data_IF_840811514096
#
_entry.id   IF_840811514096
#
_cell.length_a   1.000
_cell.length_b   1.000
_cell.length_c   1.000
_cell.angle_alpha   90.00
_cell.angle_beta   90.00
_cell.angle_gamma   90.00
#
_symmetry.space_group_name_H-M   'P 1'
#
loop_
_entity.id
_entity.type
_entity.pdbx_description
1 polymer ?
#
# COMPACT_ATOMS: atom_id res chain seq x y z
N UNK A 1 -46.54 10.83 -33.37
CA UNK A 1 -45.72 11.88 -32.68
C UNK A 1 -44.28 11.60 -32.51
N UNK A 2 -43.36 12.50 -33.17
CA UNK A 2 -42.35 12.48 -33.02
C UNK A 2 -41.52 13.32 -31.67
N UNK A 3 -40.57 11.97 -30.76
CA UNK A 3 -40.56 12.67 -29.52
C UNK A 3 -39.47 13.75 -30.03
N UNK A 4 -39.07 15.41 -29.75
CA UNK A 4 -38.34 16.06 -29.76
C UNK A 4 -36.76 15.67 -29.05
N UNK A 5 -35.99 15.03 -29.21
CA UNK A 5 -34.54 14.46 -28.79
C UNK A 5 -34.42 16.04 -27.94
N UNK A 6 -34.07 17.16 -28.72
CA UNK A 6 -33.29 18.36 -28.14
C UNK A 6 -33.79 18.15 -27.24
N UNK A 7 -34.94 18.36 -26.22
CA UNK A 7 -35.25 19.03 -24.92
C UNK A 7 -34.13 17.48 -24.53
N UNK A 8 -34.82 16.52 -24.54
CA UNK A 8 -33.55 15.41 -23.13
C UNK A 8 -32.41 15.92 -23.62
N UNK A 9 -31.69 16.21 -24.90
CA UNK A 9 -30.19 16.80 -24.82
C UNK A 9 -30.13 18.37 -23.90
N UNK A 10 -31.11 19.11 -23.86
CA UNK A 10 -30.73 20.16 -23.08
C UNK A 10 -31.33 19.71 -21.22
N UNK A 11 -31.88 19.05 -21.15
CA UNK A 11 -31.89 18.37 -19.78
C UNK A 11 -30.99 17.85 -19.68
N UNK A 12 -29.96 17.01 -19.94
CA UNK A 12 -28.84 16.20 -19.84
C UNK A 12 -27.33 17.50 -20.00
N UNK A 13 -27.74 18.59 -20.57
CA UNK A 13 -26.72 19.47 -20.42
C UNK A 13 -26.70 20.39 -18.65
N UNK A 14 -25.71 19.54 -17.94
CA UNK A 14 -25.26 20.22 -16.89
C UNK A 14 -24.83 21.28 -16.93
N UNK A 15 -25.62 22.20 -16.53
CA UNK A 15 -25.62 23.68 -16.72
C UNK A 15 -24.89 23.58 -15.49
N UNK A 16 -23.36 24.87 -15.80
CA UNK A 16 -22.04 24.95 -14.53
C UNK A 16 -22.75 25.85 -13.38
N UNK A 17 -23.77 26.24 -13.53
CA UNK A 17 -24.40 27.43 -12.69
C UNK A 17 -24.93 27.02 -11.59
N UNK A 18 -25.20 25.50 -11.09
CA UNK A 18 -26.06 25.46 -10.06
C UNK A 18 -25.18 24.99 -8.63
N UNK A 19 -24.29 25.08 -8.86
CA UNK A 19 -22.98 24.60 -7.63
C UNK A 19 -22.02 25.63 -7.27
N UNK A 20 -22.80 26.89 -7.30
CA UNK A 20 -21.99 27.85 -5.95
C UNK A 20 -22.92 27.87 -5.01
N UNK A 21 -22.43 26.63 -3.56
CA UNK A 21 -22.54 26.62 -3.01
C UNK A 21 -22.19 27.99 -2.13
N UNK A 22 -23.32 27.99 -1.42
CA UNK A 22 -23.59 29.29 -0.49
C UNK A 22 -23.13 29.01 0.84
N UNK A 23 -21.20 29.60 0.25
CA UNK A 23 -20.73 29.06 1.71
C UNK A 23 -21.36 30.27 2.92
N UNK A 24 -21.45 29.93 4.58
CA UNK A 24 -21.76 30.42 5.35
C UNK A 24 -21.26 31.54 5.80
N UNK A 25 -21.00 33.01 5.06
CA UNK A 25 -20.98 33.82 5.68
C UNK A 25 -20.47 33.92 6.77
N UNK A 26 -19.44 33.39 7.40
CA UNK A 26 -19.27 33.36 9.08
C UNK A 26 -18.17 35.02 8.59
N UNK A 27 -18.82 35.87 9.56
CA UNK A 27 -18.11 37.23 10.30
C UNK A 27 -16.32 37.00 10.62
N UNK A 28 -15.94 37.89 10.94
CA UNK A 28 -13.98 37.57 11.34
C UNK A 28 -13.98 37.56 12.73
N UNK A 29 -13.66 36.94 13.74
CA UNK A 29 -13.69 36.67 15.18
C UNK A 29 -13.07 37.70 15.48
N UNK A 30 -12.23 38.58 15.03
CA UNK A 30 -11.39 39.19 15.46
C UNK A 30 -12.04 40.63 16.59
N UNK A 31 -11.70 41.10 17.34
CA UNK A 31 -12.55 42.23 18.06
C UNK A 31 -13.05 43.34 17.42
N UNK A 32 -14.08 43.96 17.12
CA UNK A 32 -14.32 44.70 16.10
C UNK A 32 -14.28 44.73 14.60
N UNK A 33 -14.03 43.37 13.86
CA UNK A 33 -13.87 43.12 12.58
C UNK A 33 -15.32 43.16 11.98
N UNK A 34 -15.64 43.00 11.31
CA UNK A 34 -17.21 42.79 10.62
C UNK A 34 -16.43 42.54 8.90
N UNK A 35 -15.29 42.13 8.51
CA UNK A 35 -15.20 41.68 7.71
C UNK A 35 -15.40 40.52 7.39
N UNK A 36 -15.11 39.43 6.13
CA UNK A 36 -15.67 38.20 5.79
C UNK A 36 -14.45 37.10 5.99
N UNK A 37 -15.03 36.02 6.68
CA UNK A 37 -14.27 35.53 7.55
C UNK A 37 -13.64 34.28 6.11
N UNK A 38 -12.86 34.30 5.47
CA UNK A 38 -12.42 33.20 4.24
C UNK A 38 -11.22 32.44 4.90
N UNK A 39 -10.41 32.95 5.83
CA UNK A 39 -9.51 31.91 6.31
C UNK A 39 -9.40 31.58 7.53
N UNK A 40 -9.23 30.25 7.61
CA UNK A 40 -9.17 29.50 9.19
C UNK A 40 -7.53 29.90 9.46
N UNK A 41 -7.45 29.93 11.27
CA UNK A 41 -6.47 29.89 11.55
C UNK A 41 -6.34 29.17 13.48
N UNK A 42 -5.64 28.23 13.13
CA UNK A 42 -5.59 27.35 14.19
C UNK A 42 -5.35 28.02 15.94
N UNK A 43 -6.29 27.47 16.77
CA UNK A 43 -6.19 28.01 17.91
C UNK A 43 -5.28 27.72 18.83
N UNK A 44 -3.97 27.15 18.11
CA UNK A 44 -3.13 26.69 19.24
C UNK A 44 -2.91 25.14 19.42
N UNK A 45 -1.59 24.77 19.97
CA UNK A 45 -1.28 23.80 19.90
C UNK A 45 -2.56 22.57 20.72
N UNK A 46 -3.05 22.83 22.10
CA UNK A 46 -4.00 22.64 22.95
C UNK A 46 -4.95 21.97 22.17
N UNK A 47 -5.57 22.96 21.19
CA UNK A 47 -6.84 22.81 20.36
C UNK A 47 -6.77 22.19 18.77
N UNK A 48 -5.78 21.11 18.96
CA UNK A 48 -5.25 20.80 17.56
C UNK A 48 -6.74 20.84 16.27
N UNK A 49 -7.85 20.55 16.45
CA UNK A 49 -9.10 20.64 15.77
C UNK A 49 -9.80 21.56 15.73
N UNK A 50 -9.52 22.92 16.81
CA UNK A 50 -10.51 23.94 16.43
C UNK A 50 -10.02 25.16 15.67
N UNK A 51 -10.39 25.77 14.75
CA UNK A 51 -9.51 27.14 14.21
C UNK A 51 -10.70 28.36 14.22
N UNK A 52 -9.66 29.63 14.13
CA UNK A 52 -10.16 30.63 14.23
C UNK A 52 -10.65 31.18 12.56
N UNK A 53 -12.11 31.65 12.26
CA UNK A 53 -11.80 32.19 11.20
C UNK A 53 -11.85 33.79 10.41
N UNK A 54 -10.96 34.25 10.30
CA UNK A 54 -10.33 35.45 10.17
C UNK A 54 -10.59 35.88 8.61
N UNK A 55 -10.36 37.39 8.53
CA UNK A 55 -10.08 38.17 7.44
C UNK A 55 -8.89 38.08 7.33
N UNK A 56 -8.57 37.85 5.54
CA UNK A 56 -6.85 38.12 5.22
C UNK A 56 -6.07 39.41 5.97
N UNK A 57 -6.43 40.20 6.38
CA UNK A 57 -5.57 41.10 7.42
C UNK A 57 -5.12 41.04 8.42
N UNK A 58 -6.38 39.90 9.02
CA UNK A 58 -6.05 39.49 10.65
C UNK A 58 -5.29 38.04 10.56
N UNK A 59 -5.72 37.39 9.68
CA UNK A 59 -4.84 36.23 9.32
C UNK A 59 -3.09 36.11 9.69
N UNK A 60 -3.10 37.74 8.95
CA UNK A 60 -1.58 37.62 8.72
C UNK A 60 -0.88 37.85 9.78
N UNK A 61 -1.94 39.37 10.64
CA UNK A 61 -1.57 39.68 12.11
C UNK A 61 -1.32 38.83 12.82
N UNK A 62 -2.40 37.80 13.07
CA UNK A 62 -2.33 36.48 13.43
C UNK A 62 -0.85 35.35 13.65
N UNK A 63 -0.50 35.26 12.23
CA UNK A 63 0.47 34.32 11.60
C UNK A 63 1.97 34.91 11.63
N UNK A 64 1.74 36.30 12.44
CA UNK A 64 3.26 36.88 12.60
C UNK A 64 3.25 37.00 13.83
N UNK A 65 1.92 37.08 15.00
CA UNK A 65 2.18 36.19 16.21
C UNK A 65 2.51 34.92 16.62
N UNK A 66 1.78 34.00 16.21
CA UNK A 66 1.37 32.88 16.29
C UNK A 66 3.06 32.10 16.28
N UNK A 67 3.47 31.45 17.19
CA UNK A 67 4.62 30.47 17.72
C UNK A 67 3.60 29.27 18.11
N UNK A 68 4.16 28.29 17.41
CA UNK A 68 3.78 27.06 17.52
C UNK A 68 4.54 26.61 19.03
N UNK A 69 5.77 26.53 19.19
CA UNK A 69 6.74 25.92 19.94
C UNK A 69 6.54 27.26 21.46
N UNK A 70 5.55 28.43 21.42
CA UNK A 70 5.79 29.26 22.35
C UNK A 70 5.07 27.94 24.23
N UNK A 71 6.02 28.36 25.09
CA UNK A 71 5.61 27.38 26.34
C UNK A 71 6.38 25.83 25.86
N UNK A 72 6.91 25.87 25.14
CA UNK A 72 7.43 24.28 25.19
C UNK A 72 9.11 24.76 25.60
N UNK A 73 10.06 23.87 26.40
CA UNK A 73 11.14 23.33 26.53
C UNK A 73 11.91 22.79 25.77
N UNK A 74 13.27 23.72 25.94
CA UNK A 74 14.75 23.23 24.50
C UNK A 74 14.36 21.41 24.30
N UNK A 75 14.30 20.49 25.07
CA UNK A 75 14.46 19.38 24.50
C UNK A 75 13.66 18.93 24.12
N UNK A 76 12.17 19.38 24.01
CA UNK A 76 10.84 18.61 23.54
C UNK A 76 10.58 19.72 22.30
N UNK A 77 11.45 20.62 21.79
CA UNK A 77 11.55 21.25 20.50
C UNK A 77 12.70 20.33 19.59
N UNK A 78 13.44 19.96 20.08
CA UNK A 78 14.23 19.13 19.82
C UNK A 78 13.95 17.72 19.44
N UNK A 79 13.38 16.99 20.32
CA UNK A 79 12.36 16.15 19.94
C UNK A 79 11.32 15.95 18.83
N UNK A 80 10.51 16.96 18.59
CA UNK A 80 9.66 17.44 17.70
C UNK A 80 10.51 17.71 16.41
N UNK A 81 11.81 18.24 16.33
CA UNK A 81 12.59 18.43 15.21
C UNK A 81 13.24 16.93 14.91
N UNK A 82 13.74 15.92 15.40
CA UNK A 82 13.98 14.51 15.45
C UNK A 82 12.60 13.83 14.95
N UNK A 83 11.65 13.84 15.60
CA UNK A 83 10.30 13.40 14.92
C UNK A 83 9.89 13.65 13.53
N UNK A 84 10.12 14.89 13.35
CA UNK A 84 9.27 15.61 11.75
C UNK A 84 10.50 14.84 10.54
N UNK A 85 11.87 14.50 11.23
CA UNK A 85 13.11 14.27 9.96
C UNK A 85 11.97 12.38 9.54
N UNK A 86 11.47 12.01 10.72
CA UNK A 86 10.92 10.81 10.15
C UNK A 86 8.89 10.68 9.61
N UNK A 87 8.82 11.76 9.69
CA UNK A 87 7.71 12.71 9.64
C UNK A 87 6.25 12.10 10.99
N UNK A 88 6.77 12.25 12.18
CA UNK A 88 6.36 11.74 13.42
C UNK A 88 6.07 10.31 13.74
N UNK A 89 6.70 9.69 12.67
CA UNK A 89 6.46 7.63 12.54
C UNK A 89 7.59 7.02 13.87
N UNK A 90 6.93 6.52 14.45
CA UNK A 90 7.65 5.56 15.36
C UNK A 90 8.82 5.56 14.61
N UNK A 91 9.84 4.47 15.10
CA UNK A 91 10.74 3.91 14.99
C UNK A 91 11.80 3.27 15.54
N UNK A 92 11.85 2.04 15.15
CA UNK A 92 12.44 0.77 15.84
C UNK A 92 13.92 0.80 15.39
N UNK A 93 14.65 0.59 16.64
CA UNK A 93 15.81 0.48 16.43
C UNK A 93 15.93 -1.24 15.48
N UNK A 94 16.45 -1.51 14.39
CA UNK A 94 16.73 -3.15 13.93
C UNK A 94 17.37 -4.05 15.05
N UNK A 95 16.28 -5.06 15.40
CA UNK A 95 16.77 -5.96 16.19
C UNK A 95 16.26 -5.85 17.73
N UNK A 96 15.43 -4.52 17.96
CA UNK A 96 14.64 -4.33 19.07
C UNK A 96 13.19 -5.18 18.99
N UNK A 97 13.11 -5.62 19.91
CA UNK A 97 11.68 -6.48 19.77
C UNK A 97 10.71 -5.77 20.85
N UNK A 98 9.56 -5.11 19.59
CA UNK A 98 8.49 -4.08 20.18
C UNK A 98 8.11 -4.61 21.64
N UNK A 99 7.98 -6.16 21.92
CA UNK A 99 7.37 -6.66 23.25
C UNK A 99 8.88 -6.29 24.62
N UNK A 100 9.89 -5.82 24.16
CA UNK A 100 10.84 -6.11 25.49
C UNK A 100 11.00 -5.00 26.47
N UNK A 101 10.24 -3.23 25.30
CA UNK A 101 10.56 -2.24 26.63
C UNK A 101 9.45 -1.63 26.86
N UNK A 102 8.15 -2.03 26.33
CA UNK A 102 6.72 -1.53 27.50
C UNK A 102 6.48 -2.21 28.63
N UNK A 103 6.45 -1.19 29.80
CA UNK A 103 5.94 -1.56 30.77
C UNK A 103 4.50 -1.48 31.09
N UNK A 104 3.40 -1.68 31.81
CA UNK A 104 2.32 -2.06 31.48
C UNK A 104 1.21 -1.05 31.34
N UNK A 105 1.42 0.01 32.16
CA UNK A 105 0.72 1.14 31.68
C UNK A 105 0.80 2.22 30.69
N UNK A 106 1.51 1.83 29.64
CA UNK A 106 1.07 2.40 28.23
C UNK A 106 0.48 1.84 27.64
N UNK A 107 0.23 0.70 27.76
CA UNK A 107 -0.83 -0.14 26.90
C UNK A 107 -2.06 0.27 26.48
N UNK A 108 -2.60 0.89 27.39
CA UNK A 108 -4.31 1.50 27.05
C UNK A 108 -4.35 2.50 25.51
N UNK A 109 -3.54 3.15 25.97
CA UNK A 109 -3.43 4.76 24.94
C UNK A 109 -2.65 4.27 23.01
N UNK A 110 -1.96 3.07 23.73
CA UNK A 110 -1.65 2.62 22.25
C UNK A 110 -2.55 1.22 21.54
N UNK A 111 -3.40 0.67 22.46
CA UNK A 111 -3.60 -0.15 22.22
C UNK A 111 -4.84 0.04 20.85
N UNK A 112 -5.47 1.53 20.95
CA UNK A 112 -6.68 2.04 19.89
C UNK A 112 -5.17 2.02 18.78
N UNK A 113 -4.26 2.63 18.79
CA UNK A 113 -3.16 3.39 17.96
C UNK A 113 -2.70 1.75 17.59
N UNK A 114 -2.43 0.71 18.46
CA UNK A 114 -1.88 -0.43 17.72
C UNK A 114 -3.20 -1.17 16.66
N UNK A 115 -4.50 -1.16 17.42
CA UNK A 115 -5.98 -1.87 16.64
C UNK A 115 -5.98 -1.38 15.17
N UNK A 116 -5.81 0.40 15.49
CA UNK A 116 -6.05 0.85 13.73
C UNK A 116 -4.98 0.49 13.25
N UNK A 117 -3.54 0.49 13.73
CA UNK A 117 -2.18 0.12 12.90
C UNK A 117 -2.59 -0.91 12.18
N UNK A 118 -3.40 -2.05 12.99
CA UNK A 118 -3.57 -3.65 12.56
C UNK A 118 -4.67 -4.05 11.60
N UNK A 119 -6.22 -2.96 11.79
CA UNK A 119 -6.70 -3.17 10.89
C UNK A 119 -6.61 -2.23 9.58
N UNK A 120 -5.42 -1.31 9.54
CA UNK A 120 -5.18 -0.59 8.07
C UNK A 120 -4.37 -1.43 7.17
N UNK A 121 -3.38 -2.30 8.52
CA UNK A 121 -2.44 -3.52 7.64
C UNK A 121 -3.26 -4.85 7.37
N UNK A 122 -5.01 -4.96 7.64
CA UNK A 122 -5.40 -5.97 7.35
C UNK A 122 -5.32 -7.29 7.90
N UNK A 123 -4.36 -7.45 9.37
CA UNK A 123 -3.92 -8.15 10.33
C UNK A 123 -4.43 -8.28 11.12
N UNK A 124 -6.08 -8.38 11.41
CA UNK A 124 -6.66 -8.56 12.85
C UNK A 124 -7.40 -9.72 12.37
N UNK A 125 -6.30 -10.90 13.05
CA UNK A 125 -6.27 -12.32 12.52
C UNK A 125 -5.28 -13.27 13.57
N UNK A 126 -5.39 -13.48 14.85
CA UNK A 126 -4.64 -13.90 15.90
C UNK A 126 -4.79 -15.31 15.18
N UNK A 127 -3.73 -15.91 14.41
CA UNK A 127 -3.60 -17.10 14.14
C UNK A 127 -2.55 -17.88 14.45
N UNK A 128 -2.51 -19.10 15.77
CA UNK A 128 -2.04 -19.67 16.46
C UNK A 128 -0.86 -19.80 14.78
N UNK A 129 0.29 -19.77 15.83
CA UNK A 129 1.85 -20.83 15.60
C UNK A 129 2.02 -21.78 14.21
N UNK A 130 0.77 -22.21 13.47
CA UNK A 130 1.21 -23.18 12.26
C UNK A 130 2.33 -22.99 12.07
N UNK A 131 3.36 -23.91 12.33
CA UNK A 131 4.54 -23.67 11.60
C UNK A 131 4.50 -23.77 10.38
N UNK A 132 5.39 -22.74 9.73
CA UNK A 132 5.40 -22.32 8.45
C UNK A 132 5.45 -23.23 7.69
N UNK A 133 4.12 -23.78 6.65
CA UNK A 133 4.57 -24.42 5.43
C UNK A 133 5.58 -23.61 4.64
N UNK A 134 6.27 -24.35 3.91
CA UNK A 134 7.24 -23.25 3.14
C UNK A 134 6.28 -23.04 2.09
N UNK A 135 6.24 -21.16 1.90
CA UNK A 135 5.17 -20.70 1.27
C UNK A 135 5.62 -21.06 -0.28
N UNK A 136 4.75 -21.97 -1.07
CA UNK A 136 4.75 -22.50 -2.45
C UNK A 136 5.02 -21.51 -3.11
N UNK A 137 6.50 -21.61 -3.71
CA UNK A 137 6.71 -20.53 -4.78
C UNK A 137 5.83 -20.39 -5.61
N UNK A 138 5.46 -18.78 -5.94
CA UNK A 138 4.30 -18.37 -6.99
C UNK A 138 4.85 -19.21 -8.11
N UNK A 139 4.03 -20.24 -8.40
CA UNK A 139 4.66 -20.29 -10.08
C UNK A 139 3.93 -19.73 -10.82
N UNK A 140 5.04 -18.89 -11.93
CA UNK A 140 4.42 -18.26 -13.19
C UNK A 140 3.65 -19.05 -13.95
N UNK A 141 2.72 -18.61 -14.60
CA UNK A 141 2.34 -19.69 -15.89
C UNK A 141 2.82 -20.86 -16.63
N UNK A 142 4.25 -19.50 -17.45
CA UNK A 142 4.85 -20.64 -18.06
C UNK A 142 5.57 -21.53 -17.36
N UNK A 143 6.09 -21.65 -16.00
CA UNK A 143 6.64 -21.82 -15.17
C UNK A 143 6.14 -23.15 -14.83
N UNK A 144 4.40 -23.36 -14.72
CA UNK A 144 3.68 -24.01 -14.64
C UNK A 144 3.62 -25.24 -15.73
N UNK A 145 3.57 -24.51 -16.89
CA UNK A 145 3.70 -25.32 -17.96
C UNK A 145 4.68 -26.42 -18.12
N UNK A 146 5.97 -25.58 -17.88
CA UNK A 146 7.05 -26.30 -18.41
C UNK A 146 6.99 -27.36 -17.15
N UNK A 147 6.93 -27.08 -16.00
CA UNK A 147 7.22 -28.17 -15.11
C UNK A 147 5.99 -29.44 -15.28
N UNK A 148 5.06 -29.07 -15.89
CA UNK A 148 4.01 -30.09 -15.97
C UNK A 148 4.36 -31.03 -16.88
N UNK A 149 5.09 -30.08 -18.60
CA UNK A 149 5.79 -30.99 -19.55
C UNK A 149 6.75 -31.79 -18.83
N UNK A 150 7.57 -31.54 -17.97
CA UNK A 150 9.09 -32.40 -17.37
C UNK A 150 8.04 -33.83 -16.29
N UNK A 151 6.58 -33.26 -15.95
CA UNK A 151 6.15 -34.14 -14.60
C UNK A 151 6.70 -33.66 -13.64
N UNK A 152 7.11 -32.43 -12.86
CA UNK A 152 7.17 -32.07 -12.10
C UNK A 152 6.53 -31.45 -11.24
N UNK A 153 6.99 -31.96 -9.84
CA UNK A 153 6.06 -30.56 -8.81
C UNK A 153 6.44 -29.03 -8.60
N UNK A 154 6.30 -28.10 -8.24
CA UNK A 154 6.48 -27.04 -7.75
C UNK A 154 7.81 -26.37 -6.99
N UNK A 155 8.02 -27.44 -6.34
CA UNK A 155 9.16 -26.97 -5.31
C UNK A 155 10.29 -28.27 -6.19
N UNK A 156 10.54 -28.47 -7.00
CA UNK A 156 11.56 -29.47 -7.72
C UNK A 156 12.79 -28.61 -7.96
N UNK A 157 13.69 -29.39 -7.58
CA UNK A 157 15.03 -28.97 -7.26
C UNK A 157 16.26 -28.86 -8.83
N UNK A 158 16.81 -27.95 -9.41
CA UNK A 158 17.94 -28.36 -10.66
C UNK A 158 18.18 -29.57 -10.48
N UNK A 159 18.85 -30.15 -9.74
CA UNK A 159 19.20 -31.93 -9.76
C UNK A 159 17.70 -32.52 -10.33
N UNK A 160 16.95 -32.63 -9.55
CA UNK A 160 15.84 -33.55 -9.90
C UNK A 160 15.61 -32.83 -11.85
N UNK A 161 15.23 -32.00 -12.01
CA UNK A 161 14.93 -31.31 -13.19
C UNK A 161 15.86 -31.83 -14.28
N UNK A 162 17.78 -32.09 -14.20
CA UNK A 162 18.19 -32.68 -14.86
C UNK A 162 18.23 -34.28 -15.38
N UNK A 163 17.87 -34.81 -14.08
CA UNK A 163 17.40 -35.94 -14.03
C UNK A 163 16.50 -36.59 -15.00
N UNK A 164 15.41 -35.70 -14.68
CA UNK A 164 13.75 -36.25 -15.28
C UNK A 164 14.53 -35.78 -17.02
N UNK A 165 15.07 -34.78 -17.55
CA UNK A 165 15.38 -34.33 -18.35
C UNK A 165 16.05 -35.61 -19.15
N UNK A 166 16.78 -36.32 -19.02
CA UNK A 166 18.11 -37.16 -18.99
C UNK A 166 17.10 -38.35 -19.43
N UNK A 167 15.75 -39.11 -18.53
CA UNK A 167 15.36 -39.94 -18.94
C UNK A 167 14.47 -39.67 -19.88
N UNK A 168 13.22 -38.29 -19.77
CA UNK A 168 12.59 -38.18 -21.20
C UNK A 168 13.17 -38.37 -22.46
N UNK A 169 14.75 -37.80 -22.58
CA UNK A 169 15.52 -37.38 -23.79
C UNK A 169 15.83 -38.97 -24.27
N UNK A 170 16.10 -39.40 -23.71
CA UNK A 170 16.39 -41.31 -23.43
C UNK A 170 15.41 -41.58 -24.41
N UNK A 171 14.32 -41.84 -23.91
CA UNK A 171 12.55 -42.00 -24.25
C UNK A 171 12.12 -42.21 -25.60
N UNK A 172 12.61 -40.73 -25.91
CA UNK A 172 12.21 -40.23 -26.80
C UNK A 172 12.78 -39.97 -28.06
N UNK A 173 13.85 -40.09 -27.86
CA UNK A 173 15.38 -39.82 -29.21
C UNK A 173 14.88 -41.01 -30.07
N UNK A 174 14.84 -39.84 -30.90
CA UNK A 174 14.40 -40.78 -32.45
C UNK A 174 15.62 -42.14 -32.86
N UNK A 175 16.74 -42.08 -32.66
CA UNK A 175 17.72 -43.33 -32.64
C UNK A 175 16.82 -44.47 -32.08
N UNK A 176 16.73 -44.11 -30.32
CA UNK A 176 15.78 -45.27 -29.55
C UNK A 176 14.34 -45.67 -30.20
N UNK A 177 13.76 -44.97 -30.95
CA UNK A 177 12.37 -44.99 -31.53
C UNK A 177 12.63 -45.48 -33.37
N UNK A 178 13.70 -45.72 -34.02
CA UNK A 178 13.56 -45.99 -34.78
C UNK A 178 12.87 -45.20 -36.19
N UNK A 179 13.55 -43.81 -35.96
CA UNK A 179 12.96 -42.48 -36.90
C UNK A 179 11.62 -42.85 -36.91
N UNK A 180 10.59 -42.55 -35.78
CA UNK A 180 9.34 -42.17 -35.29
C UNK A 180 9.08 -40.94 -35.00
N UNK A 181 8.55 -40.31 -35.93
CA UNK A 181 8.97 -38.38 -36.23
C UNK A 181 7.63 -38.05 -34.93
N UNK A 182 6.65 -38.99 -35.09
CA UNK A 182 5.34 -38.56 -34.27
C UNK A 182 5.61 -39.06 -32.12
N UNK A 183 7.52 -38.78 -31.84
CA UNK A 183 8.40 -38.41 -30.48
C UNK A 183 8.56 -37.38 -30.63
N UNK A 184 9.08 -36.75 -31.73
CA UNK A 184 9.74 -35.67 -31.98
C UNK A 184 9.18 -34.07 -31.28
N UNK A 185 7.83 -33.98 -31.94
CA UNK A 185 7.16 -32.43 -31.25
C UNK A 185 7.25 -32.68 -29.77
N UNK A 186 7.03 -34.25 -29.07
CA UNK A 186 7.11 -33.74 -27.65
C UNK A 186 8.56 -33.77 -26.86
N UNK A 187 9.56 -34.12 -27.84
CA UNK A 187 10.95 -33.94 -27.21
C UNK A 187 11.44 -32.40 -27.81
N UNK A 188 10.79 -31.50 -28.63
CA UNK A 188 11.03 -30.45 -28.95
C UNK A 188 10.55 -29.76 -27.50
N UNK A 189 9.10 -29.88 -27.43
CA UNK A 189 8.44 -29.20 -25.92
C UNK A 189 9.14 -29.55 -24.42
N UNK A 190 10.06 -30.68 -24.61
CA UNK A 190 11.03 -31.47 -23.39
C UNK A 190 12.34 -30.52 -23.47
N UNK A 191 12.39 -30.22 -24.21
CA UNK A 191 13.81 -28.97 -24.44
C UNK A 191 13.52 -27.66 -24.20
N UNK A 192 12.63 -27.35 -24.44
CA UNK A 192 12.27 -25.79 -24.41
C UNK A 192 11.25 -25.77 -22.98
N UNK A 193 11.43 -26.72 -22.36
CA UNK A 193 11.14 -26.40 -21.13
C UNK A 193 11.96 -26.82 -19.97
N UNK A 194 13.11 -27.77 -19.97
CA UNK A 194 14.24 -27.85 -19.87
C UNK A 194 15.33 -26.49 -19.97
N UNK A 195 15.11 -25.49 -20.80
CA UNK A 195 16.48 -24.32 -21.35
C UNK A 195 15.36 -23.30 -20.23
N UNK A 196 14.17 -23.39 -20.20
CA UNK A 196 13.44 -22.31 -19.20
C UNK A 196 13.57 -22.65 -17.69
N UNK A 197 13.02 -24.00 -18.11
CA UNK A 197 13.74 -24.34 -16.35
C UNK A 197 14.86 -24.38 -15.53
N UNK A 198 16.06 -23.87 -16.21
CA UNK A 198 17.35 -23.98 -15.99
C UNK A 198 17.40 -22.27 -15.19
N UNK A 199 16.66 -21.57 -16.45
CA UNK A 199 16.93 -20.17 -15.90
C UNK A 199 16.36 -19.56 -14.80
N UNK A 200 14.83 -20.23 -14.92
CA UNK A 200 14.09 -20.02 -13.37
C UNK A 200 14.37 -20.56 -11.97
N UNK A 201 14.92 -21.89 -12.17
CA UNK A 201 15.41 -22.56 -11.40
C UNK A 201 16.81 -22.19 -10.65
N UNK A 202 17.10 -21.75 -9.53
CA UNK A 202 18.21 -21.45 -9.42
C UNK A 202 18.59 -22.98 -7.58
#
# INVERSE_FOLDING_TARGET
MLIDTSEIFESIRISKQAAQERQPVTLCEWPGCQKKATHPAPKGRANARAYWHFCIDHVRQYNQSYNFFSGMDAEAIARYEQDALTGHRPTWKMGESISATRSAADFEEDWHALCTHLELNGRAGARHRAKARPEARKIFNAQGKALQVMGLNANATLGEVKAKYKVLVKQHHPDANGGDRSTEDRLVEIIKAYQYLKTVVR
#
